data_IF_061790441919
#
_entry.id   IF_061790441919
#
_cell.length_a   1.000
_cell.length_b   1.000
_cell.length_c   1.000
_cell.angle_alpha   90.00
_cell.angle_beta   90.00
_cell.angle_gamma   90.00
#
_symmetry.space_group_name_H-M   'P 1'
#
loop_
_entity.id
_entity.type
_entity.pdbx_description
1 polymer ?
#
# COMPACT_ATOMS: atom_id res chain seq x y z
N UNK A 1 4.56 -0.52 1.67
CA UNK A 1 6.23 -1.36 1.08
C UNK A 1 5.66 -2.63 1.58
N UNK A 2 5.10 -3.81 0.85
CA UNK A 2 5.47 -5.56 1.61
C UNK A 2 6.62 -5.77 1.25
N UNK A 3 6.91 -6.80 2.29
CA UNK A 3 8.06 -7.67 1.79
C UNK A 3 7.57 -9.18 1.82
N UNK A 4 8.15 -10.50 1.26
CA UNK A 4 7.86 -11.41 0.82
C UNK A 4 9.69 -12.14 0.78
N UNK A 5 9.41 -13.41 1.57
CA UNK A 5 10.90 -14.17 1.25
C UNK A 5 10.60 -15.62 0.57
N UNK A 6 11.83 -15.62 -0.97
CA UNK A 6 11.77 -16.95 -1.47
C UNK A 6 12.94 -17.57 -1.11
N UNK A 7 12.63 -18.68 -0.75
CA UNK A 7 13.78 -19.70 -0.12
C UNK A 7 14.21 -20.84 -1.45
N UNK A 8 15.68 -20.30 -1.55
CA UNK A 8 16.31 -21.27 -2.65
C UNK A 8 17.53 -22.22 -1.85
N UNK A 9 16.96 -23.72 -1.65
CA UNK A 9 17.23 -24.86 -1.75
C UNK A 9 18.22 -25.40 -2.40
N UNK A 10 19.45 -25.54 -2.03
CA UNK A 10 20.38 -26.19 -2.58
C UNK A 10 20.07 -27.85 -2.20
N UNK A 11 19.88 -28.87 -2.68
CA UNK A 11 19.98 -30.01 -2.31
C UNK A 11 21.40 -30.86 -2.95
N UNK A 12 21.62 -30.31 -3.32
CA UNK A 12 23.19 -30.74 -4.28
C UNK A 12 24.31 -30.96 -3.23
N UNK A 13 25.63 -31.95 -3.53
CA UNK A 13 26.89 -31.66 -2.92
C UNK A 13 27.88 -30.84 -3.42
N UNK A 14 27.45 -29.77 -4.33
CA UNK A 14 28.31 -28.81 -5.16
C UNK A 14 27.47 -27.50 -4.60
N UNK A 15 28.04 -26.36 -5.22
CA UNK A 15 27.57 -24.95 -5.16
C UNK A 15 26.99 -24.51 -6.20
N UNK A 16 25.68 -24.07 -6.30
CA UNK A 16 24.91 -23.87 -7.30
C UNK A 16 24.19 -22.69 -7.05
N UNK A 17 24.60 -22.00 -8.74
CA UNK A 17 24.67 -20.06 -8.80
C UNK A 17 23.37 -20.37 -9.62
N UNK A 18 22.86 -19.30 -8.84
CA UNK A 18 21.05 -18.97 -9.38
C UNK A 18 21.20 -17.04 -9.81
N UNK A 19 20.27 -16.85 -10.79
CA UNK A 19 20.02 -15.61 -11.39
C UNK A 19 18.27 -15.55 -11.09
N UNK A 20 17.97 -14.21 -10.74
CA UNK A 20 16.48 -13.97 -11.53
C UNK A 20 16.37 -13.08 -12.43
N UNK A 21 15.93 -13.59 -13.00
CA UNK A 21 15.11 -12.01 -13.84
C UNK A 21 13.37 -11.64 -13.98
N UNK A 22 12.97 -10.37 -14.22
CA UNK A 22 11.75 -9.86 -14.71
C UNK A 22 11.49 -8.85 -13.32
N UNK A 23 12.91 -8.61 -12.47
CA UNK A 23 12.61 -7.96 -11.49
C UNK A 23 13.22 -6.20 -12.12
N UNK A 24 12.57 -5.28 -11.93
CA UNK A 24 13.04 -3.69 -12.79
C UNK A 24 12.58 -3.98 -14.42
N UNK A 25 11.83 -4.72 -15.05
CA UNK A 25 11.20 -4.98 -16.20
C UNK A 25 10.25 -3.90 -16.24
N UNK A 26 9.23 -3.75 -17.07
CA UNK A 26 8.02 -3.31 -17.87
C UNK A 26 7.16 -3.48 -17.27
N UNK A 27 5.95 -2.44 -17.03
CA UNK A 27 4.91 -2.70 -15.94
C UNK A 27 4.86 -3.15 -14.77
N UNK A 28 4.50 -4.59 -14.03
CA UNK A 28 4.06 -4.44 -12.47
C UNK A 28 5.77 -5.09 -12.20
N UNK A 29 7.12 -4.94 -13.08
CA UNK A 29 8.13 -5.61 -12.44
C UNK A 29 8.82 -4.71 -11.97
N UNK A 30 8.57 -2.94 -12.04
CA UNK A 30 9.54 -1.66 -12.16
C UNK A 30 8.97 -1.96 -10.35
N UNK A 31 7.73 -2.30 -9.54
CA UNK A 31 7.45 -2.26 -8.74
C UNK A 31 7.99 -3.03 -7.48
N UNK A 32 8.90 -3.99 -8.08
CA UNK A 32 9.60 -4.73 -7.03
C UNK A 32 10.89 -4.70 -7.36
N UNK A 33 11.59 -5.15 -5.78
CA UNK A 33 13.02 -4.96 -5.94
C UNK A 33 13.64 -5.89 -5.44
N UNK A 34 14.94 -6.35 -4.82
CA UNK A 34 15.54 -6.97 -4.47
C UNK A 34 17.16 -6.70 -3.95
N UNK A 35 17.69 -7.07 -2.84
CA UNK A 35 19.30 -6.96 -2.68
C UNK A 35 20.24 -7.31 -3.76
N UNK A 36 19.96 -8.39 -4.19
CA UNK A 36 20.49 -8.96 -5.16
C UNK A 36 19.61 -9.60 -6.36
N UNK A 37 19.97 -9.69 -7.52
CA UNK A 37 19.68 -10.57 -8.54
C UNK A 37 20.48 -11.64 -9.07
N UNK A 38 21.64 -11.92 -8.61
CA UNK A 38 22.61 -13.18 -8.70
C UNK A 38 22.68 -13.66 -7.52
N UNK A 39 23.42 -14.65 -7.19
CA UNK A 39 24.04 -15.44 -6.34
C UNK A 39 24.78 -16.85 -6.63
N UNK A 40 25.58 -17.61 -5.13
CA UNK A 40 25.44 -18.93 -5.58
C UNK A 40 24.99 -19.12 -3.67
N UNK A 41 24.44 -20.60 -3.98
CA UNK A 41 23.94 -21.36 -2.98
C UNK A 41 24.84 -22.64 -2.30
N UNK A 42 25.36 -22.34 -1.42
CA UNK A 42 26.39 -23.82 -1.55
C UNK A 42 25.71 -24.80 -0.81
N UNK A 43 26.24 -25.96 -1.02
CA UNK A 43 25.61 -27.52 -0.81
C UNK A 43 24.55 -27.95 0.44
N UNK A 44 24.28 -28.44 -0.06
CA UNK A 44 22.91 -28.73 1.20
C UNK A 44 22.79 -27.44 2.48
N UNK A 45 22.70 -26.31 1.41
CA UNK A 45 22.55 -24.66 2.02
C UNK A 45 20.99 -24.19 1.70
N UNK A 46 20.57 -23.28 2.05
CA UNK A 46 19.12 -22.49 1.98
C UNK A 46 19.70 -21.12 1.73
N UNK A 47 19.55 -20.53 1.17
CA UNK A 47 19.54 -19.15 0.60
C UNK A 47 18.34 -18.54 0.75
N UNK A 48 18.11 -17.34 1.74
CA UNK A 48 16.47 -16.60 1.78
C UNK A 48 16.81 -15.49 0.93
N UNK A 49 15.97 -15.46 -0.26
CA UNK A 49 15.97 -14.20 -1.09
C UNK A 49 14.90 -13.21 -0.33
N UNK A 50 14.97 -12.39 0.00
CA UNK A 50 13.87 -10.99 -0.06
C UNK A 50 13.73 -10.07 -1.00
N UNK A 51 12.11 -10.29 -1.39
CA UNK A 51 11.72 -9.56 -2.34
C UNK A 51 10.85 -9.14 -1.70
N UNK A 52 10.62 -7.40 -2.11
CA UNK A 52 9.94 -6.37 -1.77
C UNK A 52 9.11 -5.72 -3.02
N UNK A 53 7.90 -5.67 -2.55
CA UNK A 53 7.02 -4.56 -3.61
C UNK A 53 6.23 -3.04 -3.09
N UNK A 54 6.27 -2.45 -4.01
CA UNK A 54 6.12 -1.02 -3.52
C UNK A 54 4.69 -1.00 -5.02
N UNK A 55 3.41 -0.86 -4.58
CA UNK A 55 2.32 -0.29 -5.84
C UNK A 55 2.74 0.92 -5.83
N UNK A 56 2.80 1.47 -7.04
CA UNK A 56 3.43 2.49 -7.89
C UNK A 56 1.99 3.28 -8.29
N UNK A 57 1.05 2.51 -8.53
CA UNK A 57 -0.10 2.96 -9.04
C UNK A 57 -1.48 2.01 -8.74
N UNK A 58 -2.54 2.59 -8.68
CA UNK A 58 -4.09 2.00 -8.22
C UNK A 58 -4.49 0.85 -9.69
N UNK A 59 -4.39 -0.24 -9.19
CA UNK A 59 -5.01 -1.34 -10.28
C UNK A 59 -6.19 -2.30 -9.61
N UNK A 60 -7.37 -2.74 -11.23
CA UNK A 60 -8.50 -3.22 -10.86
C UNK A 60 -7.75 -4.55 -10.48
N UNK A 61 -8.81 -5.34 -9.42
CA UNK A 61 -8.00 -6.82 -8.98
C UNK A 61 -7.87 -8.25 -9.96
N UNK A 62 -8.97 -7.70 -11.09
CA UNK A 62 -9.31 -8.57 -12.12
C UNK A 62 -8.18 -8.18 -13.61
N UNK A 63 -7.46 -7.66 -13.23
CA UNK A 63 -6.59 -7.16 -14.38
C UNK A 63 -5.79 -8.50 -14.11
N UNK A 64 -5.53 -9.23 -15.73
CA UNK A 64 -4.62 -9.87 -16.25
C UNK A 64 -2.67 -9.51 -15.84
N UNK A 65 -2.48 -7.71 -16.22
CA UNK A 65 -1.93 -7.24 -15.88
C UNK A 65 -1.08 -7.09 -14.34
N UNK A 66 -1.97 -7.76 -13.23
CA UNK A 66 -1.40 -7.66 -12.41
C UNK A 66 -1.03 -9.03 -11.85
N UNK A 67 -0.30 -9.95 -12.69
CA UNK A 67 0.39 -11.08 -12.64
C UNK A 67 1.74 -10.16 -13.02
N UNK A 68 2.94 -10.70 -11.96
CA UNK A 68 4.19 -11.05 -12.59
C UNK A 68 4.79 -12.29 -12.84
N UNK A 69 5.69 -12.24 -13.86
CA UNK A 69 6.53 -14.01 -14.27
C UNK A 69 7.88 -13.44 -14.24
N UNK A 70 8.37 -13.85 -13.16
CA UNK A 70 9.59 -13.96 -12.58
C UNK A 70 10.15 -15.21 -13.24
N UNK A 71 11.50 -15.04 -13.63
CA UNK A 71 12.23 -16.24 -13.94
C UNK A 71 13.10 -16.84 -12.89
N UNK A 72 13.67 -17.99 -12.73
CA UNK A 72 14.42 -18.19 -11.98
C UNK A 72 15.59 -19.35 -12.66
N UNK A 73 16.74 -18.71 -13.40
CA UNK A 73 17.87 -19.22 -13.64
C UNK A 73 18.42 -19.81 -12.81
N UNK A 74 19.23 -21.21 -12.77
CA UNK A 74 20.09 -21.91 -12.36
C UNK A 74 21.26 -22.90 -12.51
N UNK A 75 21.94 -22.46 -12.64
CA UNK A 75 23.31 -23.67 -13.11
C UNK A 75 24.23 -23.93 -12.29
N UNK A 76 25.49 -24.54 -12.84
CA UNK A 76 26.42 -24.56 -12.03
C UNK A 76 27.52 -23.11 -11.84
N UNK A 77 28.52 -23.22 -10.89
CA UNK A 77 29.35 -22.31 -10.59
C UNK A 77 30.41 -22.15 -11.93
N UNK A 78 30.79 -23.24 -12.71
CA UNK A 78 31.47 -23.39 -13.67
C UNK A 78 31.21 -22.54 -15.14
N UNK A 79 29.91 -22.29 -15.14
CA UNK A 79 28.88 -21.85 -16.21
C UNK A 79 28.95 -22.24 -17.32
N UNK A 80 28.93 -23.68 -17.46
CA UNK A 80 29.06 -24.32 -18.61
C UNK A 80 28.04 -24.19 -19.94
N UNK A 81 28.20 -23.94 -20.91
CA UNK A 81 26.84 -23.35 -22.16
C UNK A 81 26.22 -24.56 -22.02
N UNK A 82 24.72 -24.37 -21.95
CA UNK A 82 23.75 -25.66 -21.77
C UNK A 82 23.45 -26.50 -20.78
N UNK A 83 23.84 -26.23 -19.52
CA UNK A 83 23.16 -27.18 -18.25
C UNK A 83 22.56 -25.69 -17.58
N UNK A 84 22.00 -24.54 -17.79
CA UNK A 84 20.66 -24.00 -17.52
C UNK A 84 19.61 -24.51 -17.13
N UNK A 85 18.90 -24.42 -15.73
CA UNK A 85 17.44 -25.32 -15.87
C UNK A 85 17.25 -23.83 -15.65
N UNK A 86 15.53 -23.55 -16.05
CA UNK A 86 14.94 -21.91 -15.78
C UNK A 86 13.65 -22.85 -15.19
N UNK A 87 13.29 -21.71 -13.75
CA UNK A 87 12.05 -22.11 -13.09
C UNK A 87 10.81 -20.59 -13.17
N UNK A 88 9.84 -20.91 -13.76
CA UNK A 88 9.29 -19.90 -13.83
C UNK A 88 8.48 -19.62 -12.52
N UNK A 89 8.38 -18.44 -11.61
CA UNK A 89 7.98 -18.07 -10.94
C UNK A 89 6.62 -16.47 -10.38
N UNK A 90 5.58 -17.30 -11.46
CA UNK A 90 4.19 -16.29 -11.37
C UNK A 90 3.96 -16.05 -9.64
N UNK A 91 4.44 -14.44 -9.64
CA UNK A 91 3.81 -13.35 -8.82
C UNK A 91 2.43 -12.53 -8.96
N UNK A 92 1.43 -12.63 -7.92
CA UNK A 92 0.40 -12.09 -8.07
C UNK A 92 0.44 -10.39 -7.14
N UNK A 93 -0.39 -9.71 -7.50
CA UNK A 93 0.07 -8.83 -6.33
C UNK A 93 -1.51 -7.71 -7.11
N UNK A 94 -2.51 -7.81 -5.69
CA UNK A 94 -3.73 -6.86 -5.84
C UNK A 94 -3.16 -5.44 -5.12
N UNK A 95 -2.55 -4.66 -5.77
CA UNK A 95 -2.88 -3.09 -5.21
C UNK A 95 -4.00 -2.32 -5.29
N UNK A 96 -4.36 -2.08 -3.73
CA UNK A 96 -5.37 -1.80 -3.33
C UNK A 96 -5.76 -0.19 -3.55
N UNK A 97 -6.48 -0.10 -4.40
CA UNK A 97 -6.96 1.49 -4.60
C UNK A 97 -7.99 2.15 -3.60
N UNK A 98 -7.39 3.52 -2.81
CA UNK A 98 -8.52 3.71 -2.31
C UNK A 98 -8.79 5.29 -2.57
N UNK A 99 -9.80 5.36 -3.31
CA UNK A 99 -10.72 6.55 -3.72
C UNK A 99 -11.69 7.25 -2.51
N UNK A 100 -11.51 8.11 -1.78
CA UNK A 100 -12.45 8.91 -0.99
C UNK A 100 -12.30 10.21 -1.20
N UNK A 101 -13.43 10.44 -1.45
CA UNK A 101 -14.42 11.81 -2.24
C UNK A 101 -14.86 12.16 -0.78
N UNK A 102 -15.05 13.60 -0.21
CA UNK A 102 -15.17 13.98 0.97
C UNK A 102 -16.12 15.31 -0.02
N UNK A 103 -16.75 15.53 0.48
CA UNK A 103 -17.80 16.72 -0.11
C UNK A 103 -18.77 17.52 1.60
N UNK A 104 -17.88 19.24 1.18
CA UNK A 104 -18.62 19.50 2.38
C UNK A 104 -19.97 20.55 1.97
N UNK A 105 -20.76 20.93 2.87
CA UNK A 105 -21.65 21.65 2.84
C UNK A 105 -21.36 22.88 1.86
N UNK A 106 -22.46 23.34 1.22
CA UNK A 106 -22.44 24.22 0.04
C UNK A 106 -21.90 25.41 0.74
N UNK A 107 -20.94 25.77 -0.01
CA UNK A 107 -19.94 27.19 -0.16
C UNK A 107 -18.85 27.32 0.29
N UNK A 108 -18.36 26.27 0.76
CA UNK A 108 -16.64 25.43 1.18
C UNK A 108 -16.31 24.58 0.63
N UNK A 109 -15.39 24.65 -0.88
CA UNK A 109 -15.10 24.12 -1.57
C UNK A 109 -13.35 23.35 -0.95
N UNK A 110 -13.19 23.77 0.29
CA UNK A 110 -12.18 23.62 0.42
C UNK A 110 -11.57 22.99 2.26
N UNK A 111 -12.73 22.86 2.89
CA UNK A 111 -12.86 22.49 4.27
C UNK A 111 -14.29 22.51 4.98
N UNK A 112 -14.51 22.62 6.44
CA UNK A 112 -15.36 22.95 7.21
C UNK A 112 -14.39 24.43 7.81
N UNK A 113 -15.69 25.00 7.68
CA UNK A 113 -15.67 26.46 8.43
C UNK A 113 -16.84 26.66 9.39
N UNK A 114 -16.76 26.90 10.15
CA UNK A 114 -17.55 27.23 11.54
C UNK A 114 -17.87 28.95 11.97
N UNK A 115 -17.00 29.82 10.71
CA UNK A 115 -17.51 31.10 11.05
C UNK A 115 -17.66 31.72 12.66
N UNK A 116 -18.45 32.91 12.44
CA UNK A 116 -18.07 33.66 13.92
C UNK A 116 -19.43 32.63 15.01
N UNK A 117 -18.37 31.72 16.35
CA UNK A 117 -19.31 30.68 16.89
C UNK A 117 -19.02 31.94 17.95
N UNK A 118 -20.70 32.33 18.61
CA UNK A 118 -20.87 32.99 19.93
C UNK A 118 -20.44 31.98 21.35
N UNK A 119 -19.95 32.69 22.22
CA UNK A 119 -19.54 32.49 23.23
C UNK A 119 -21.02 31.39 24.01
N UNK A 120 -20.24 30.16 24.54
CA UNK A 120 -21.19 28.98 24.93
C UNK A 120 -22.66 28.68 23.93
N UNK A 121 -22.24 28.74 22.73
CA UNK A 121 -23.10 28.23 21.39
C UNK A 121 -22.33 27.02 21.03
N UNK A 122 -22.74 25.56 20.67
CA UNK A 122 -22.48 24.91 20.07
C UNK A 122 -22.90 25.15 18.46
N UNK A 123 -21.70 25.07 17.65
CA UNK A 123 -21.62 25.10 16.01
C UNK A 123 -21.84 23.87 15.67
N UNK A 124 -22.68 22.96 14.55
CA UNK A 124 -22.50 21.75 13.75
C UNK A 124 -22.09 22.00 12.35
N UNK A 125 -21.12 21.41 11.85
CA UNK A 125 -21.03 21.43 10.35
C UNK A 125 -21.01 19.95 10.21
N UNK A 126 -20.94 19.87 8.83
CA UNK A 126 -21.17 18.35 8.40
C UNK A 126 -20.62 18.17 6.97
N UNK A 127 -19.41 17.11 6.77
CA UNK A 127 -19.15 16.68 5.51
C UNK A 127 -19.29 15.03 5.53
N UNK A 128 -19.66 14.76 4.01
CA UNK A 128 -19.68 13.42 3.65
C UNK A 128 -18.97 12.72 3.07
N UNK A 129 -18.40 11.40 3.66
CA UNK A 129 -17.45 10.97 3.38
C UNK A 129 -17.86 10.09 2.24
N UNK A 130 -17.06 9.92 1.55
CA UNK A 130 -17.98 8.57 0.31
C UNK A 130 -16.45 8.22 -0.73
N UNK A 131 -16.69 6.82 -0.16
CA UNK A 131 -15.75 5.84 -0.88
C UNK A 131 -16.08 5.33 -2.12
N UNK A 132 -14.98 6.18 -3.13
CA UNK A 132 -15.47 5.65 -4.69
C UNK A 132 -14.05 4.00 -4.89
N UNK A 133 -13.77 3.74 -3.96
CA UNK A 133 -13.26 3.01 -4.06
C UNK A 133 -13.78 1.25 -4.45
N UNK A 134 -13.34 -0.17 -4.75
CA UNK A 134 -14.19 -1.31 -5.27
C UNK A 134 -14.01 -1.94 -3.98
N UNK A 135 -13.25 -1.63 -2.27
CA UNK A 135 -13.17 -2.42 -1.45
C UNK A 135 -13.65 -1.92 -0.08
N UNK A 136 -13.74 -2.39 1.14
CA UNK A 136 -14.50 -1.45 2.14
C UNK A 136 -13.10 -0.70 2.41
N UNK A 137 -13.03 0.29 3.10
CA UNK A 137 -11.90 1.38 3.84
C UNK A 137 -12.26 1.71 5.01
N UNK A 138 -11.45 1.22 5.93
CA UNK A 138 -11.20 2.21 7.17
C UNK A 138 -10.64 3.87 7.24
N UNK A 139 -11.35 4.64 7.84
CA UNK A 139 -10.82 6.30 8.29
C UNK A 139 -10.72 6.09 9.53
N UNK A 140 -10.24 7.39 10.12
CA UNK A 140 -10.12 7.48 11.04
C UNK A 140 -9.62 9.48 11.40
N UNK A 141 -10.72 10.48 11.59
CA UNK A 141 -10.09 11.64 11.92
C UNK A 141 -9.18 11.94 13.28
N UNK A 142 -8.29 12.59 13.07
CA UNK A 142 -7.46 13.53 14.15
C UNK A 142 -7.51 14.58 13.64
N UNK A 143 -7.28 15.68 15.17
CA UNK A 143 -7.42 17.17 14.87
C UNK A 143 -6.11 17.32 15.36
N UNK A 144 -5.41 17.71 14.36
CA UNK A 144 -4.06 18.09 13.82
C UNK A 144 -3.56 19.67 14.54
N UNK A 145 -3.71 20.58 15.33
CA UNK A 145 -3.34 21.98 15.71
C UNK A 145 -2.12 22.43 13.81
N UNK A 146 -2.48 23.27 14.21
CA UNK A 146 -1.03 24.29 13.11
C UNK A 146 0.42 24.41 13.92
N UNK A 147 0.70 24.20 13.36
CA UNK A 147 2.84 24.26 13.75
C UNK A 147 3.02 25.10 14.24
N UNK A 148 2.17 26.55 14.49
CA UNK A 148 2.16 27.74 15.20
C UNK A 148 1.36 28.03 16.46
N UNK A 149 0.29 27.10 16.68
CA UNK A 149 -0.72 26.89 17.47
C UNK A 149 -0.35 26.14 18.49
N UNK A 150 0.02 26.41 20.21
CA UNK A 150 -0.30 25.47 21.20
C UNK A 150 -1.81 24.95 21.50
N UNK A 151 -2.54 25.38 20.70
CA UNK A 151 -3.95 24.90 21.07
C UNK A 151 -4.16 23.65 21.11
N UNK A 152 -4.74 23.13 22.36
CA UNK A 152 -5.13 21.70 21.77
C UNK A 152 -6.44 21.83 21.27
N UNK A 153 -6.69 21.48 19.74
CA UNK A 153 -8.02 21.69 19.45
C UNK A 153 -8.97 20.69 20.13
N UNK A 154 -9.13 19.20 20.14
CA UNK A 154 -9.66 18.29 21.50
C UNK A 154 -10.24 19.33 21.93
N UNK A 155 -10.22 19.86 22.85
CA UNK A 155 -10.59 20.57 23.61
C UNK A 155 -12.07 21.88 23.24
N UNK A 156 -11.87 22.23 21.78
CA UNK A 156 -13.18 22.84 21.05
C UNK A 156 -13.50 21.96 20.53
N UNK A 157 -13.57 21.35 19.83
CA UNK A 157 -13.81 20.49 18.77
C UNK A 157 -14.49 18.88 19.01
N UNK A 158 -15.25 18.63 18.58
CA UNK A 158 -15.68 16.64 18.57
C UNK A 158 -15.90 16.49 17.31
N UNK A 159 -15.60 15.78 16.83
CA UNK A 159 -15.82 14.90 15.53
C UNK A 159 -16.63 13.18 15.88
N UNK A 160 -18.17 13.64 15.64
CA UNK A 160 -18.64 12.26 15.27
C UNK A 160 -18.80 11.76 14.01
N UNK A 161 -18.64 10.50 13.53
CA UNK A 161 -18.00 9.56 14.29
C UNK A 161 -16.55 9.90 13.80
N UNK A 162 -15.48 9.50 15.07
CA UNK A 162 -14.62 9.84 15.03
C UNK A 162 -13.51 8.72 13.69
N UNK A 163 -13.86 7.63 14.05
CA UNK A 163 -13.58 6.62 12.97
C UNK A 163 -14.40 5.38 12.57
N UNK A 164 -14.71 4.78 11.39
CA UNK A 164 -15.61 3.92 11.15
C UNK A 164 -15.02 2.76 9.83
N UNK A 165 -15.52 2.23 9.48
CA UNK A 165 -15.40 1.30 8.16
C UNK A 165 -16.63 2.16 7.00
N UNK A 166 -15.77 2.25 5.74
CA UNK A 166 -16.52 2.48 4.72
C UNK A 166 -16.75 1.76 3.62
N UNK A 167 -18.25 1.02 3.48
CA UNK A 167 -18.56 -0.06 2.54
C UNK A 167 -17.85 0.54 0.58
N UNK A 168 -17.18 -0.31 -0.49
CA UNK A 168 -17.14 -0.10 -1.31
C UNK A 168 -18.69 0.46 -2.10
N UNK A 169 -18.66 2.01 -2.71
CA UNK A 169 -19.78 2.47 -3.33
C UNK A 169 -20.20 3.34 -1.84
N UNK A 170 -19.71 3.26 -0.61
CA UNK A 170 -20.92 3.68 0.54
C UNK A 170 -20.09 5.11 0.90
N UNK A 171 -21.35 5.67 1.23
CA UNK A 171 -21.16 7.17 2.06
C UNK A 171 -21.68 7.14 3.80
N UNK A 172 -20.76 8.12 4.29
CA UNK A 172 -20.84 8.35 5.62
C UNK A 172 -20.73 9.71 5.73
N UNK A 173 -22.12 10.06 6.39
CA UNK A 173 -22.17 11.33 7.34
C UNK A 173 -21.01 11.46 8.41
N UNK A 174 -20.08 12.59 8.34
CA UNK A 174 -19.37 13.10 9.91
C UNK A 174 -19.72 14.58 10.20
N UNK A 175 -20.24 15.07 11.21
CA UNK A 175 -20.47 15.88 11.91
C UNK A 175 -19.25 16.68 12.55
N UNK A 176 -18.67 17.61 12.68
CA UNK A 176 -17.66 18.33 13.32
C UNK A 176 -18.43 19.47 14.65
N UNK A 177 -18.21 19.59 15.58
CA UNK A 177 -19.26 20.26 16.45
C UNK A 177 -17.86 21.15 17.48
N UNK A 178 -17.93 22.06 17.35
CA UNK A 178 -17.49 23.02 18.27
C UNK A 178 -18.07 23.17 19.69
N UNK A 179 -16.98 22.94 20.74
CA UNK A 179 -17.43 22.95 22.07
C UNK A 179 -17.00 23.88 22.78
N UNK A 180 -17.23 25.17 23.37
CA UNK A 180 -17.12 26.05 24.02
C UNK A 180 -17.41 25.60 25.64
#
# INVERSE_FOLDING_TARGET
KESRIIRLKNTKLIPVRWRLIGIGQEGIGQEFSTKTDTGIVEPLSTYELQLNYYASRPRSPASQKNKLQLKLEISDTEGMPGAIKTVNIPVFVEPYDIVLDMTFQKGNDRGIDFGNVRVNQETKQSCILKNKGKREIKYKFELVPDSKSKIDASKFFEIVPKQGTLAAGGDRNAQATSVN
#
